data_IF_017341387618
#
_entry.id   IF_017341387618
#
_cell.length_a   1.000
_cell.length_b   1.000
_cell.length_c   1.000
_cell.angle_alpha   90.00
_cell.angle_beta   90.00
_cell.angle_gamma   90.00
#
_symmetry.space_group_name_H-M   'P 1'
#
loop_
_entity.id
_entity.type
_entity.pdbx_description
1 polymer ?
#
# COMPACT_ATOMS: atom_id res chain seq x y z
N UNK A 1 -4.82 -64.48 -1.74
CA UNK A 1 -4.88 -63.42 -2.59
C UNK A 1 -4.22 -62.08 -2.17
N UNK A 2 -3.37 -61.16 -3.26
CA UNK A 2 -2.51 -60.41 -2.84
C UNK A 2 -3.09 -58.88 -1.94
N UNK A 3 -2.65 -58.52 -1.05
CA UNK A 3 -2.81 -57.00 -0.47
C UNK A 3 -1.41 -56.54 -0.25
N UNK A 4 -0.75 -55.89 -1.14
CA UNK A 4 0.21 -54.99 -0.96
C UNK A 4 -0.42 -53.54 -0.78
N UNK A 5 -0.47 -52.78 -0.01
CA UNK A 5 -0.40 -50.95 0.28
C UNK A 5 0.10 -50.70 1.53
N UNK A 6 1.39 -50.31 1.12
CA UNK A 6 2.31 -49.73 1.63
C UNK A 6 2.53 -48.52 0.66
N UNK A 7 2.50 -47.02 1.34
CA UNK A 7 2.88 -45.78 0.60
C UNK A 7 1.91 -45.23 -0.09
N UNK A 8 1.58 -43.90 1.11
CA UNK A 8 2.40 -42.97 0.52
C UNK A 8 1.44 -41.55 0.98
N UNK A 9 2.19 -41.46 2.13
CA UNK A 9 2.53 -39.76 1.79
C UNK A 9 1.46 -38.42 2.50
N UNK A 10 1.89 -38.21 3.53
CA UNK A 10 1.11 -36.97 3.91
C UNK A 10 1.74 -35.66 3.22
N UNK A 11 1.08 -35.27 2.36
CA UNK A 11 1.61 -33.96 1.45
C UNK A 11 -0.05 -33.38 1.34
N UNK A 12 -0.35 -32.67 1.84
CA UNK A 12 -1.85 -32.06 1.75
C UNK A 12 -2.10 -31.09 3.11
N UNK A 13 -1.20 -30.18 3.07
CA UNK A 13 -0.94 -29.08 3.93
C UNK A 13 0.33 -27.39 3.90
N UNK A 14 0.49 -27.51 1.90
CA UNK A 14 0.67 -26.20 2.03
C UNK A 14 0.14 -25.38 1.50
N UNK A 15 -1.11 -25.54 1.85
CA UNK A 15 -2.15 -24.24 1.41
C UNK A 15 -1.29 -23.04 2.44
N UNK A 16 -1.13 -22.36 2.03
CA UNK A 16 -0.08 -21.02 1.42
C UNK A 16 -0.37 -20.31 3.03
N UNK A 17 0.92 -20.90 4.52
CA UNK A 17 0.69 -20.11 5.42
C UNK A 17 1.41 -18.99 5.17
N UNK A 18 0.88 -17.52 4.51
CA UNK A 18 1.42 -16.63 4.82
C UNK A 18 1.75 -16.17 6.61
N UNK A 19 3.19 -16.45 6.80
CA UNK A 19 3.54 -15.90 7.81
C UNK A 19 3.06 -14.95 8.30
N UNK A 20 2.51 -14.40 9.51
CA UNK A 20 2.10 -13.18 10.25
C UNK A 20 3.45 -12.20 10.30
N UNK A 21 3.49 -11.06 9.67
CA UNK A 21 4.73 -9.82 9.62
C UNK A 21 5.34 -10.26 10.88
N UNK A 22 6.65 -9.84 10.76
CA UNK A 22 7.31 -10.18 12.23
C UNK A 22 7.14 -9.02 12.76
N UNK A 23 6.36 -8.69 14.33
CA UNK A 23 6.06 -7.90 15.30
C UNK A 23 7.06 -6.57 14.86
N UNK A 24 8.73 -6.92 14.78
CA UNK A 24 9.15 -5.62 14.20
C UNK A 24 8.96 -4.78 13.15
N UNK A 25 8.88 -5.30 11.82
CA UNK A 25 8.38 -4.73 11.29
C UNK A 25 6.94 -4.31 11.25
N UNK A 26 5.54 -5.01 11.51
CA UNK A 26 4.82 -4.07 11.77
C UNK A 26 5.10 -2.95 12.62
N UNK A 27 5.84 -3.15 13.42
CA UNK A 27 6.17 -1.73 14.68
C UNK A 27 6.77 -0.53 13.96
N UNK A 28 7.85 -0.83 12.92
CA UNK A 28 8.59 0.00 12.15
C UNK A 28 7.65 0.71 11.03
N UNK A 29 6.29 0.31 10.92
CA UNK A 29 6.01 0.92 9.81
C UNK A 29 5.36 2.72 10.50
N UNK A 30 5.46 3.52 10.16
CA UNK A 30 5.30 5.35 10.50
C UNK A 30 4.77 5.45 9.35
N UNK A 31 3.83 6.29 9.75
CA UNK A 31 3.02 7.35 8.68
C UNK A 31 4.35 7.99 8.34
N UNK A 32 4.18 8.47 6.72
CA UNK A 32 5.22 9.31 6.19
C UNK A 32 5.47 10.60 6.66
N UNK A 33 6.45 11.79 6.50
CA UNK A 33 6.65 12.80 7.47
C UNK A 33 6.49 13.80 6.87
N UNK A 34 5.71 15.19 7.66
CA UNK A 34 4.89 16.07 6.85
C UNK A 34 5.62 16.37 6.13
N UNK A 35 6.97 16.67 5.07
CA UNK A 35 7.29 16.90 3.97
C UNK A 35 6.93 16.10 2.86
N UNK A 36 7.36 14.69 3.54
CA UNK A 36 6.75 14.01 2.35
C UNK A 36 4.88 13.73 1.82
N UNK A 37 4.10 13.96 2.87
CA UNK A 37 2.95 13.91 2.74
C UNK A 37 2.21 15.05 1.90
N UNK A 38 3.25 16.55 2.01
CA UNK A 38 2.88 18.05 1.21
C UNK A 38 3.39 17.47 -0.16
N UNK A 39 4.79 16.56 -0.17
CA UNK A 39 5.14 16.46 -1.84
C UNK A 39 4.01 15.47 -2.37
N UNK A 40 3.51 14.80 -1.42
CA UNK A 40 2.55 13.84 -1.70
C UNK A 40 1.05 14.37 -2.31
N UNK A 41 0.76 15.55 -1.72
CA UNK A 41 -0.02 16.34 -2.00
C UNK A 41 -0.15 16.79 -3.34
N UNK A 42 1.18 17.56 -2.80
CA UNK A 42 1.53 18.18 -4.67
C UNK A 42 1.06 17.58 -5.65
N UNK A 43 2.23 16.65 -5.80
CA UNK A 43 1.87 15.02 -7.29
C UNK A 43 0.67 15.18 -7.03
N UNK A 44 -0.37 14.83 -6.35
CA UNK A 44 -1.46 13.89 -6.32
C UNK A 44 -2.51 15.22 -7.00
N UNK A 45 -2.30 16.51 -6.76
CA UNK A 45 -3.38 17.94 -7.01
C UNK A 45 -3.04 18.06 -8.72
N UNK A 46 -2.06 17.68 -9.57
CA UNK A 46 -1.83 17.91 -10.41
C UNK A 46 -2.55 16.50 -11.47
N UNK A 47 -2.96 15.58 -10.99
CA UNK A 47 -3.37 14.18 -11.57
C UNK A 47 -4.39 13.74 -11.12
N UNK A 48 -5.13 13.60 -9.68
CA UNK A 48 -6.38 13.44 -9.64
C UNK A 48 -7.05 15.08 -9.35
N UNK A 49 -8.00 15.10 -9.85
CA UNK A 49 -9.49 15.79 -9.36
C UNK A 49 -9.53 15.93 -7.98
N UNK A 50 -9.23 16.58 -6.80
CA UNK A 50 -9.44 17.28 -5.79
C UNK A 50 -11.60 16.79 -5.65
N UNK A 51 -11.56 16.01 -4.77
CA UNK A 51 -12.91 15.30 -5.07
C UNK A 51 -13.50 15.75 -3.41
N UNK A 52 -14.66 15.43 -3.17
CA UNK A 52 -15.61 14.94 -2.14
C UNK A 52 -15.24 14.04 -1.35
N UNK A 53 -13.80 14.05 -1.08
CA UNK A 53 -13.35 12.44 -0.22
C UNK A 53 -13.73 12.31 1.37
N UNK A 54 -14.55 11.69 1.54
CA UNK A 54 -15.07 11.49 2.57
C UNK A 54 -14.12 10.58 3.45
N UNK A 55 -13.09 9.82 3.17
CA UNK A 55 -11.79 9.36 3.79
C UNK A 55 -11.01 9.32 2.94
N UNK A 56 -9.27 9.63 3.15
CA UNK A 56 -8.31 9.91 2.38
C UNK A 56 -7.16 9.18 3.78
N UNK A 57 -6.38 8.47 3.03
CA UNK A 57 -5.68 7.80 3.91
C UNK A 57 -3.60 7.31 2.72
N UNK A 58 -3.02 7.25 3.72
CA UNK A 58 -1.70 7.10 3.27
C UNK A 58 -1.00 5.78 3.92
N UNK A 59 -0.59 5.17 3.09
CA UNK A 59 0.20 3.93 3.89
C UNK A 59 1.25 4.24 4.54
N UNK A 60 2.04 3.17 5.39
CA UNK A 60 3.68 3.48 5.63
C UNK A 60 4.47 3.73 4.79
N UNK A 61 5.25 3.96 4.81
CA UNK A 61 6.45 4.36 3.26
C UNK A 61 7.32 2.41 3.14
N UNK A 62 7.45 2.48 2.20
CA UNK A 62 7.58 0.82 1.24
C UNK A 62 9.05 0.77 0.75
N UNK A 63 10.43 0.48 1.15
CA UNK A 63 11.47 1.00 0.39
C UNK A 63 11.17 0.00 -0.95
N UNK A 64 10.95 0.49 -2.03
CA UNK A 64 11.67 -0.26 -2.87
C UNK A 64 12.89 -0.62 -3.40
N UNK A 65 13.79 0.18 -3.37
CA UNK A 65 14.96 0.02 -3.56
C UNK A 65 16.04 0.81 -2.40
N UNK A 66 16.21 0.13 -1.41
CA UNK A 66 17.20 1.32 -0.55
C UNK A 66 18.73 1.68 -1.35
N UNK A 67 18.98 0.89 -2.12
CA UNK A 67 20.73 1.89 -2.46
C UNK A 67 20.40 3.05 -3.50
N UNK A 68 19.20 2.90 -3.92
CA UNK A 68 18.63 3.87 -5.31
C UNK A 68 17.81 4.89 -4.43
N UNK A 69 17.24 4.83 -2.91
CA UNK A 69 16.38 6.01 -2.43
C UNK A 69 15.40 5.59 -2.76
N UNK A 70 14.43 4.59 -3.54
CA UNK A 70 13.44 4.68 -4.41
C UNK A 70 12.72 4.36 -3.01
N UNK A 71 11.49 4.99 -2.64
CA UNK A 71 10.68 4.54 -1.64
C UNK A 71 8.86 4.57 -2.37
N UNK A 72 8.32 3.70 -2.08
CA UNK A 72 6.70 3.50 -2.58
C UNK A 72 5.89 4.24 -1.20
N UNK A 73 4.90 4.43 -1.38
CA UNK A 73 3.47 4.91 -0.52
C UNK A 73 2.26 4.76 -1.49
N UNK A 74 1.05 4.49 -0.98
CA UNK A 74 0.23 3.99 -1.31
C UNK A 74 -1.02 4.62 -0.64
N UNK A 75 -1.86 5.51 -1.33
CA UNK A 75 -2.77 6.85 -0.73
C UNK A 75 -4.07 5.53 -1.43
N UNK A 76 -4.90 5.81 -0.44
CA UNK A 76 -6.45 5.02 -0.29
C UNK A 76 -7.38 6.53 -0.47
N UNK A 77 -8.80 6.26 -1.81
CA UNK A 77 -9.66 7.38 -1.01
C UNK A 77 -11.05 6.45 -0.93
N UNK A 78 -11.91 7.14 -0.23
CA UNK A 78 -13.49 7.10 -0.92
C UNK A 78 -13.90 8.63 -1.36
N UNK A 79 -15.49 8.66 -1.92
CA UNK A 79 -16.27 9.53 -2.38
C UNK A 79 -17.49 9.15 -1.96
N UNK A 80 -17.93 10.24 -1.90
CA UNK A 80 -19.77 10.09 -1.64
C UNK A 80 -20.36 9.60 -2.65
N UNK A 81 -19.91 9.84 -3.82
CA UNK A 81 -20.14 8.60 -5.53
C UNK A 81 -19.92 7.40 -5.45
N UNK A 82 -18.85 6.87 -4.97
CA UNK A 82 -18.42 5.60 -4.74
C UNK A 82 -17.86 5.63 -3.65
N UNK A 83 -18.67 4.73 -2.41
CA UNK A 83 -17.80 4.32 -1.42
C UNK A 83 -16.83 3.45 -1.20
N UNK A 84 -16.70 2.61 -2.45
CA UNK A 84 -15.21 1.62 -2.32
C UNK A 84 -14.07 2.48 -2.16
N UNK A 85 -12.57 1.90 -1.88
CA UNK A 85 -11.76 2.42 -1.59
C UNK A 85 -11.04 2.16 -3.49
N UNK A 86 -10.73 3.12 -3.35
CA UNK A 86 -9.94 3.75 -4.83
C UNK A 86 -8.10 3.92 -4.41
N UNK A 87 -7.75 2.72 -5.13
CA UNK A 87 -5.86 3.25 -5.04
C UNK A 87 -4.92 3.49 -6.12
N UNK A 88 -4.08 4.34 -5.43
CA UNK A 88 -2.73 5.06 -6.09
C UNK A 88 -1.65 4.82 -5.32
N UNK A 89 -1.06 4.15 -5.81
CA UNK A 89 0.62 3.62 -5.88
C UNK A 89 1.57 5.26 -6.10
N UNK A 90 2.43 5.94 -5.48
CA UNK A 90 3.33 6.78 -5.59
C UNK A 90 4.60 6.02 -5.23
N UNK A 91 5.53 6.21 -6.36
CA UNK A 91 6.86 6.06 -6.19
C UNK A 91 7.48 7.20 -6.23
N UNK A 92 8.91 7.35 -5.34
CA UNK A 92 9.89 8.86 -5.20
C UNK A 92 11.12 8.20 -5.11
N UNK A 93 12.02 9.01 -6.55
CA UNK A 93 12.86 8.88 -5.73
C UNK A 93 13.65 10.27 -5.92
N UNK A 94 14.55 10.61 -4.49
CA UNK A 94 14.87 12.47 -4.00
C UNK A 94 14.15 13.06 -4.57
N UNK A 95 12.93 12.88 -4.81
CA UNK A 95 11.26 13.58 -4.10
C UNK A 95 11.37 13.79 -5.62
N UNK A 96 11.67 13.18 -6.42
CA UNK A 96 11.01 13.20 -8.10
C UNK A 96 10.36 11.56 -8.12
N UNK A 97 9.31 12.27 -8.92
CA UNK A 97 8.13 11.20 -9.04
C UNK A 97 8.72 10.20 -10.09
N UNK A 98 8.94 8.83 -9.85
CA UNK A 98 9.29 8.20 -10.23
C UNK A 98 8.11 6.98 -11.46
N UNK A 99 6.98 6.85 -10.49
CA UNK A 99 5.54 6.25 -10.78
C UNK A 99 4.75 6.88 -10.42
N UNK A 100 3.21 6.95 -10.74
CA UNK A 100 2.17 7.49 -10.50
C UNK A 100 1.01 6.30 -11.39
N UNK A 101 0.52 5.15 -10.04
CA UNK A 101 0.11 4.25 -10.75
C UNK A 101 -1.63 4.39 -9.88
N UNK A 102 -2.59 4.53 -10.97
CA UNK A 102 -4.18 4.09 -10.01
C UNK A 102 -4.38 2.67 -10.11
N UNK A 103 -4.88 2.51 -9.01
CA UNK A 103 -5.23 1.30 -8.99
C UNK A 103 -3.88 -0.10 -8.93
N UNK A 104 -3.03 0.88 -8.28
CA UNK A 104 -1.74 -0.60 -8.34
C UNK A 104 -1.84 -1.12 -6.96
N UNK A 105 -1.77 -2.74 -7.83
CA UNK A 105 -1.94 -3.88 -6.85
C UNK A 105 -1.29 -4.31 -5.86
N UNK A 106 0.03 -3.43 -5.57
CA UNK A 106 0.67 -3.22 -4.38
C UNK A 106 0.18 -2.77 -3.62
N UNK A 107 -0.82 -1.86 -3.44
CA UNK A 107 -1.70 -1.30 -2.33
C UNK A 107 -2.70 -1.89 -1.80
N UNK A 108 -3.07 -2.63 -2.45
CA UNK A 108 -3.89 -4.19 -1.71
C UNK A 108 -3.12 -4.87 -0.58
N UNK A 109 -1.75 -5.31 -0.65
CA UNK A 109 -0.77 -5.80 0.13
C UNK A 109 -1.62 -5.57 1.50
N UNK A 110 -1.96 -6.41 2.56
CA UNK A 110 -2.57 -6.46 3.96
C UNK A 110 -1.93 -5.98 4.79
N UNK A 111 -0.73 -6.24 4.54
CA UNK A 111 0.62 -5.73 5.89
C UNK A 111 0.59 -4.28 5.92
N UNK A 112 0.19 -3.60 4.49
CA UNK A 112 0.55 -1.96 5.03
C UNK A 112 -0.54 -1.39 5.49
N UNK A 113 0.19 -0.94 6.76
CA UNK A 113 -0.79 0.08 7.31
C UNK A 113 -0.96 1.26 6.81
N UNK A 114 -2.19 1.66 7.20
CA UNK A 114 -2.87 3.27 6.63
C UNK A 114 -3.08 3.95 7.66
N UNK A 115 -2.78 5.32 7.43
CA UNK A 115 -3.23 6.63 8.12
C UNK A 115 -3.82 7.57 7.66
N UNK A 116 -4.93 8.39 8.41
CA UNK A 116 -5.54 9.28 8.12
C UNK A 116 -4.65 10.12 7.28
N UNK A 117 -4.84 10.77 6.28
CA UNK A 117 -4.30 11.66 5.38
C UNK A 117 -5.19 12.75 5.06
N UNK A 118 -5.42 14.36 6.37
CA UNK A 118 -6.69 14.84 6.33
C UNK A 118 -5.61 16.23 4.97
N UNK A 119 -4.61 16.08 4.65
CA UNK A 119 -4.09 17.08 3.86
C UNK A 119 -4.54 16.95 2.27
N UNK A 120 -4.89 15.59 1.83
CA UNK A 120 -5.75 14.97 0.82
C UNK A 120 -6.52 15.20 1.27
N UNK A 121 -7.65 15.01 1.99
CA UNK A 121 -8.98 14.93 2.10
C UNK A 121 -9.57 16.52 2.21
N UNK A 122 -8.59 17.51 2.18
CA UNK A 122 -8.88 18.69 2.30
C UNK A 122 -7.98 19.27 1.13
N UNK A 123 -7.77 18.99 0.00
CA UNK A 123 -6.85 19.43 -0.52
C UNK A 123 -8.04 20.28 -2.05
N UNK A 124 -7.53 21.30 -1.77
CA UNK A 124 -8.24 22.87 -3.22
C UNK A 124 -7.58 22.92 -4.00
N UNK A 125 -8.86 23.35 -4.87
CA UNK A 125 -8.21 23.31 -6.08
C UNK A 125 -7.02 24.94 -5.91
#
# INVERSE_FOLDING_TARGET
MKSKFLVCAALLALAGCQTPEPQSVADSQRPPSSAVRREHVDVLQGTIKPGNFLKAEISSVVLLNPEKQIYAYCTRTTERSNPNWSYIGLGLQHNMILYLKKDDYRCHDKRLRYYDFPELRNMKY
#
